data_IF_925345141506
#
_entry.id   IF_925345141506
#
_cell.length_a   1.000
_cell.length_b   1.000
_cell.length_c   1.000
_cell.angle_alpha   90.00
_cell.angle_beta   90.00
_cell.angle_gamma   90.00
#
_symmetry.space_group_name_H-M   'P 1'
#
loop_
_entity.id
_entity.type
_entity.pdbx_description
1 polymer ?
#
# COMPACT_ATOMS: atom_id res chain seq x y z
N UNK A 1 2.22 -7.94 11.61
CA UNK A 1 3.71 -6.98 11.42
C UNK A 1 3.43 -5.57 12.28
N UNK A 2 4.30 -4.77 12.03
CA UNK A 2 4.58 -3.47 12.90
C UNK A 2 5.33 -2.70 11.97
N UNK A 3 5.97 -3.55 10.98
CA UNK A 3 7.52 -2.96 10.30
C UNK A 3 6.67 -3.13 8.61
N UNK A 4 6.67 -2.39 7.96
CA UNK A 4 6.28 -2.72 6.30
C UNK A 4 7.17 -2.01 4.98
N UNK A 5 7.86 -2.48 4.45
CA UNK A 5 7.98 -1.96 3.18
C UNK A 5 7.42 -1.38 2.03
N UNK A 6 7.44 -0.38 1.28
CA UNK A 6 6.75 0.17 0.30
C UNK A 6 7.09 0.44 -0.82
N UNK A 7 7.22 -0.97 -1.70
CA UNK A 7 7.63 -0.96 -2.80
C UNK A 7 7.68 0.16 -4.33
N UNK A 8 8.27 0.99 -4.36
CA UNK A 8 7.76 1.49 -6.00
C UNK A 8 8.75 1.44 -7.04
N UNK A 9 8.18 1.41 -7.99
CA UNK A 9 8.91 1.24 -9.61
C UNK A 9 10.07 2.56 -9.49
N UNK A 10 11.57 2.08 -10.23
CA UNK A 10 12.24 3.03 -10.44
C UNK A 10 12.14 3.76 -11.72
N UNK A 11 11.24 3.54 -12.74
CA UNK A 11 11.38 3.76 -14.14
C UNK A 11 10.57 4.98 -13.90
N UNK A 12 11.23 5.90 -15.28
CA UNK A 12 10.41 7.53 -14.94
C UNK A 12 9.44 6.99 -15.90
N UNK A 13 9.02 8.11 -15.53
CA UNK A 13 7.14 8.37 -16.21
C UNK A 13 5.78 7.95 -15.77
N UNK A 14 5.99 7.07 -14.39
CA UNK A 14 4.63 5.82 -13.59
C UNK A 14 5.05 6.27 -12.77
N UNK A 15 5.68 6.95 -11.84
CA UNK A 15 5.90 6.68 -10.60
C UNK A 15 5.18 7.12 -9.90
N UNK A 16 4.65 6.11 -8.67
CA UNK A 16 3.44 6.03 -7.99
C UNK A 16 3.81 6.71 -6.51
N UNK A 17 4.69 7.17 -6.71
CA UNK A 17 4.91 8.18 -5.26
C UNK A 17 3.71 8.40 -4.33
N UNK A 18 2.79 9.17 -5.57
CA UNK A 18 1.42 9.12 -5.10
C UNK A 18 1.11 8.36 -4.03
N UNK A 19 0.66 7.20 -4.74
CA UNK A 19 0.53 5.62 -3.89
C UNK A 19 1.19 5.61 -3.00
N UNK A 20 2.54 5.51 -2.63
CA UNK A 20 3.62 5.02 -1.73
C UNK A 20 3.09 5.95 -0.67
N UNK A 21 3.05 7.39 -0.55
CA UNK A 21 2.50 8.49 0.28
C UNK A 21 1.12 8.15 0.98
N UNK A 22 0.52 7.79 0.21
CA UNK A 22 -0.79 7.27 0.87
C UNK A 22 -0.61 5.76 1.32
N UNK A 23 0.00 4.83 0.83
CA UNK A 23 0.04 3.75 1.90
C UNK A 23 0.65 3.72 3.18
N UNK A 24 1.92 4.77 2.87
CA UNK A 24 2.50 5.39 4.15
C UNK A 24 1.50 6.11 5.42
N UNK A 25 1.44 6.74 5.06
CA UNK A 25 0.15 7.83 6.02
C UNK A 25 -1.12 6.92 6.06
N UNK A 26 -1.27 5.56 5.44
CA UNK A 26 -2.68 4.91 5.81
C UNK A 26 -2.18 3.80 7.39
N UNK A 27 -0.72 3.37 6.98
CA UNK A 27 0.47 2.45 7.98
C UNK A 27 0.81 3.82 9.48
N UNK A 28 0.82 4.50 8.90
CA UNK A 28 0.85 5.52 10.23
C UNK A 28 0.00 5.70 10.90
N UNK A 29 -1.64 6.02 10.38
CA UNK A 29 -2.66 6.32 10.54
C UNK A 29 -3.29 5.24 11.63
N UNK A 30 -2.44 4.11 11.33
CA UNK A 30 -2.82 2.63 11.98
C UNK A 30 -1.75 2.12 13.41
N UNK A 31 -1.13 3.01 12.97
CA UNK A 31 0.14 3.35 14.17
C UNK A 31 1.40 2.30 14.01
N UNK A 32 1.23 1.92 12.40
CA UNK A 32 2.63 0.81 11.68
C UNK A 32 3.64 1.85 11.28
N UNK A 33 4.77 1.10 11.03
CA UNK A 33 5.85 1.93 10.99
C UNK A 33 6.02 1.75 9.55
N UNK A 34 6.37 2.33 7.97
CA UNK A 34 6.78 2.29 6.83
C UNK A 34 8.01 2.89 6.52
N UNK A 35 8.77 2.29 5.34
CA UNK A 35 10.11 2.85 4.21
C UNK A 35 9.62 2.63 3.11
N UNK A 36 10.07 3.75 2.19
CA UNK A 36 9.89 3.72 1.14
C UNK A 36 11.19 2.73 0.12
N UNK A 37 11.02 1.86 -0.54
CA UNK A 37 11.72 0.52 -1.47
C UNK A 37 11.88 1.05 -3.04
N UNK A 38 12.52 1.88 -3.40
CA UNK A 38 12.67 1.87 -4.94
C UNK A 38 13.31 0.73 -5.66
N UNK A 39 12.72 -0.16 -6.73
CA UNK A 39 13.28 -0.83 -7.63
C UNK A 39 12.58 -0.82 -8.59
N UNK A 40 13.95 -0.97 -9.69
CA UNK A 40 13.87 -2.01 -10.78
C UNK A 40 13.38 -3.10 -11.35
N UNK A 41 13.16 -4.33 -10.08
CA UNK A 41 13.26 -5.43 -10.55
C UNK A 41 12.87 -6.10 -9.28
N UNK A 42 11.47 -6.31 -9.25
CA UNK A 42 11.61 -6.86 -7.15
C UNK A 42 12.08 -8.77 -7.22
N UNK A 43 12.55 -8.80 -6.43
CA UNK A 43 12.96 -10.03 -6.39
C UNK A 43 13.40 -10.39 -4.51
N UNK A 44 12.90 -11.40 -3.83
CA UNK A 44 13.26 -11.97 -2.90
C UNK A 44 14.13 -11.64 -2.44
N UNK A 45 15.90 -11.91 -3.04
CA UNK A 45 16.97 -11.54 -2.17
C UNK A 45 17.19 -9.66 -2.28
N UNK A 46 16.57 -8.79 -3.27
CA UNK A 46 15.94 -7.33 -3.03
C UNK A 46 15.61 -7.51 -1.62
N UNK A 47 14.32 -7.94 -1.47
CA UNK A 47 13.34 -7.40 -0.38
C UNK A 47 14.46 -8.24 1.18
N UNK A 48 14.81 -9.15 1.70
CA UNK A 48 15.68 -9.42 2.29
C UNK A 48 16.83 -8.27 2.65
N UNK A 49 17.34 -6.99 2.12
CA UNK A 49 18.23 -6.46 2.70
C UNK A 49 17.45 -5.48 3.45
N UNK A 50 16.28 -5.17 3.80
CA UNK A 50 15.48 -4.22 4.57
C UNK A 50 14.90 -5.14 5.53
N UNK A 51 14.10 -4.24 6.76
CA UNK A 51 13.97 -4.83 8.18
C UNK A 51 12.22 -4.93 7.83
N UNK A 52 11.55 -4.82 6.49
CA UNK A 52 10.33 -5.15 6.53
C UNK A 52 9.43 -6.45 6.92
N UNK A 53 8.37 -6.91 7.74
CA UNK A 53 8.13 -7.93 8.04
C UNK A 53 7.08 -8.52 6.60
N UNK A 54 6.16 -7.25 6.30
CA UNK A 54 5.73 -7.47 4.87
C UNK A 54 5.78 -6.42 4.36
N UNK A 55 5.71 -6.57 2.87
CA UNK A 55 5.61 -5.71 1.44
C UNK A 55 4.74 -5.11 0.91
N UNK A 56 4.46 -3.95 0.48
CA UNK A 56 3.56 -3.25 -0.13
C UNK A 56 4.04 -2.86 -1.63
N UNK A 57 3.57 -3.56 -2.60
CA UNK A 57 3.97 -3.05 -4.04
C UNK A 57 2.69 -1.97 -4.35
N UNK A 58 3.76 -0.99 -4.89
CA UNK A 58 2.82 -0.10 -5.63
C UNK A 58 3.27 0.37 -6.22
N UNK A 59 4.26 -0.52 -7.21
CA UNK A 59 4.81 0.05 -8.40
C UNK A 59 3.80 -0.61 -9.78
N UNK A 60 4.18 0.23 -10.69
CA UNK A 60 3.33 0.14 -12.14
C UNK A 60 3.21 -1.14 -12.24
N UNK A 61 2.42 -1.89 -12.92
CA UNK A 61 2.26 -3.27 -13.63
C UNK A 61 3.36 -3.29 -14.44
N UNK A 62 4.42 -2.33 -15.25
CA UNK A 62 5.29 -2.52 -15.95
C UNK A 62 6.17 -3.31 -15.07
N UNK A 63 6.88 -3.22 -13.61
CA UNK A 63 7.73 -3.66 -12.90
C UNK A 63 7.59 -4.69 -12.75
N UNK A 64 8.53 -5.76 -13.32
CA UNK A 64 8.54 -7.21 -13.70
C UNK A 64 8.43 -7.68 -12.13
N UNK A 65 8.27 -8.78 -11.19
CA UNK A 65 7.82 -9.11 -10.27
C UNK A 65 8.33 -10.92 -10.82
N UNK A 66 9.57 -11.41 -10.15
CA UNK A 66 8.92 -12.88 -10.18
C UNK A 66 8.23 -13.28 -9.36
N UNK A 67 7.83 -14.45 -8.85
CA UNK A 67 6.67 -15.23 -9.04
C UNK A 67 6.69 -15.13 -7.46
N UNK A 68 5.18 -14.68 -7.11
CA UNK A 68 4.74 -14.33 -5.62
C UNK A 68 5.03 -15.25 -4.43
N UNK A 69 5.03 -16.49 -4.96
CA UNK A 69 5.04 -17.83 -4.35
C UNK A 69 6.31 -17.85 -3.95
N UNK A 70 7.76 -17.80 -4.37
CA UNK A 70 8.93 -17.72 -4.19
C UNK A 70 8.88 -16.63 -3.07
N UNK A 71 8.53 -15.48 -2.37
CA UNK A 71 8.69 -14.51 -1.78
C UNK A 71 9.33 -14.95 -0.06
N UNK A 72 9.68 -14.95 0.69
CA UNK A 72 10.24 -15.49 1.98
C UNK A 72 9.34 -14.54 3.19
N UNK A 73 9.05 -13.30 2.71
CA UNK A 73 8.06 -12.32 3.22
C UNK A 73 6.80 -11.95 2.46
N UNK A 74 6.01 -11.91 2.94
CA UNK A 74 4.39 -11.55 2.37
C UNK A 74 5.14 -10.30 1.49
N UNK A 75 4.61 -10.35 0.00
CA UNK A 75 4.35 -8.93 -0.60
C UNK A 75 2.85 -9.30 -0.63
N UNK A 76 2.20 -7.83 -0.56
CA UNK A 76 0.65 -7.77 -0.90
C UNK A 76 0.74 -6.24 -1.54
N UNK A 77 -0.74 -6.61 -2.11
CA UNK A 77 -0.76 -5.12 -3.21
C UNK A 77 -1.32 -3.94 -2.43
N UNK A 78 -1.40 -2.59 -2.83
CA UNK A 78 -2.49 -1.96 -2.08
C UNK A 78 -3.63 -1.83 -1.70
N UNK A 79 -4.22 -2.94 -2.24
CA UNK A 79 -6.09 -3.21 -2.18
C UNK A 79 -5.88 -4.46 -1.26
N UNK A 80 -5.09 -5.05 -1.02
CA UNK A 80 -4.61 -5.89 0.32
C UNK A 80 -4.52 -5.24 1.55
N UNK A 81 -3.49 -4.49 1.01
CA UNK A 81 -2.88 -3.56 2.69
C UNK A 81 -4.68 -2.86 2.98
N UNK A 82 -5.36 -2.16 2.48
CA UNK A 82 -6.93 -1.73 2.52
C UNK A 82 -7.53 -2.38 3.56
N UNK A 83 -8.01 -3.87 3.03
CA UNK A 83 -8.93 -4.80 3.15
C UNK A 83 -8.29 -5.46 4.23
N UNK A 84 -6.60 -5.42 4.72
CA UNK A 84 -5.74 -5.82 6.20
C UNK A 84 -6.04 -4.79 7.00
N UNK A 85 -6.19 -3.83 7.09
CA UNK A 85 -6.62 -2.53 7.82
C UNK A 85 -7.72 -2.29 7.98
N UNK A 86 -9.15 -3.06 7.29
CA UNK A 86 -10.41 -3.20 7.31
C UNK A 86 -11.22 -1.49 6.75
N UNK A 87 -10.22 -0.88 6.15
CA UNK A 87 -10.93 -0.02 4.82
C UNK A 87 -11.74 -0.24 3.86
N UNK A 88 -11.86 -1.26 3.50
CA UNK A 88 -12.32 -2.47 2.28
C UNK A 88 -13.11 -3.43 3.20
N UNK A 89 -14.41 -3.69 2.35
CA UNK A 89 -15.26 -5.24 2.32
C UNK A 89 -14.68 -5.99 1.80
N UNK A 90 -14.37 -7.36 2.25
CA UNK A 90 -14.00 -8.24 1.38
C UNK A 90 -14.96 -8.68 0.34
N UNK A 91 -15.97 -7.97 0.68
CA UNK A 91 -17.33 -8.92 -0.42
C UNK A 91 -17.37 -8.12 -2.15
N UNK A 92 -16.05 -7.04 -1.97
CA UNK A 92 -15.90 -6.32 -3.45
C UNK A 92 -14.68 -7.06 -3.82
N UNK A 93 -14.67 -8.09 -4.42
CA UNK A 93 -13.65 -8.47 -4.79
C UNK A 93 -13.81 -8.11 -6.60
N UNK A 94 -13.14 -6.69 -7.04
CA UNK A 94 -13.05 -6.51 -8.43
C UNK A 94 -11.29 -6.87 -8.55
N UNK A 95 -11.23 -7.53 -9.27
CA UNK A 95 -10.49 -8.45 -10.81
C UNK A 95 -9.81 -7.10 -10.52
N UNK A 96 -8.37 -6.79 -10.68
CA UNK A 96 -7.46 -5.75 -11.22
C UNK A 96 -7.40 -5.60 -12.39
N UNK A 97 -8.40 -5.75 -13.72
CA UNK A 97 -8.32 -5.34 -15.23
C UNK A 97 -8.27 -4.02 -14.62
N UNK A 98 -6.75 -3.30 -14.90
CA UNK A 98 -6.51 -2.28 -15.63
C UNK A 98 -7.44 -0.63 -15.24
N UNK A 99 -7.83 -0.29 -14.57
CA UNK A 99 -8.24 1.26 -14.44
C UNK A 99 -7.18 1.93 -14.61
N UNK A 100 -6.69 2.59 -15.64
CA UNK A 100 -5.91 3.35 -15.52
C UNK A 100 -6.85 4.87 -16.04
N UNK A 101 -6.86 5.27 -14.63
CA UNK A 101 -6.80 6.76 -14.43
C UNK A 101 -6.89 7.27 -13.24
N UNK A 102 -5.66 8.34 -12.93
CA UNK A 102 -5.06 9.11 -11.81
C UNK A 102 -6.66 9.58 -11.24
N UNK A 103 -7.70 8.78 -10.37
CA UNK A 103 -8.91 9.38 -9.82
C UNK A 103 -8.52 9.26 -8.09
N UNK A 104 -7.29 8.98 -7.75
CA UNK A 104 -6.76 8.62 -6.33
C UNK A 104 -6.56 10.12 -5.65
N UNK A 105 -7.56 11.54 -5.99
CA UNK A 105 -7.95 12.26 -5.17
C UNK A 105 -8.82 13.13 -5.21
N UNK A 106 -9.65 12.22 -5.33
CA UNK A 106 -11.68 12.56 -5.48
C UNK A 106 -11.70 12.62 -4.06
N UNK A 107 -11.59 13.93 -3.13
CA UNK A 107 -12.15 14.84 -1.88
C UNK A 107 -13.25 14.21 -1.14
N UNK A 108 -13.59 13.03 -1.91
CA UNK A 108 -15.22 12.48 -1.17
C UNK A 108 -15.41 10.88 -0.34
N UNK A 109 -14.07 10.41 0.09
CA UNK A 109 -13.85 9.59 0.73
C UNK A 109 -13.69 9.56 2.36
N UNK A 110 -12.86 10.97 2.58
CA UNK A 110 -12.57 11.06 4.07
C UNK A 110 -13.94 12.07 5.10
N UNK A 111 -15.39 12.10 4.50
CA UNK A 111 -16.19 12.83 5.14
C UNK A 111 -16.89 11.62 6.36
N UNK A 112 -16.56 10.55 6.41
CA UNK A 112 -17.11 9.74 6.90
C UNK A 112 -16.86 8.79 8.63
N UNK A 113 -15.82 9.34 8.93
CA UNK A 113 -14.92 9.12 9.89
C UNK A 113 -14.25 10.32 11.01
N UNK A 114 -15.48 11.23 11.62
CA UNK A 114 -14.67 11.94 12.71
C UNK A 114 -15.15 10.56 13.80
N UNK A 115 -14.08 10.51 14.41
CA UNK A 115 -14.93 9.81 16.17
C UNK A 115 -15.62 10.94 16.71
N UNK A 116 -16.75 10.36 16.53
CA UNK A 116 -17.71 11.11 17.63
C UNK A 116 -17.29 11.45 19.23
N UNK A 117 -16.61 11.72 19.32
CA UNK A 117 -16.16 12.24 20.83
C UNK A 117 -17.39 13.00 21.32
N UNK A 118 -17.77 12.31 22.02
CA UNK A 118 -18.70 12.48 23.44
C UNK A 118 -17.70 13.89 24.52
N UNK A 119 -18.26 14.84 24.52
CA UNK A 119 -17.59 15.91 25.78
C UNK A 119 -18.83 16.19 26.26
N UNK A 120 -19.51 15.83 27.23
CA UNK A 120 -20.10 16.59 28.15
C UNK A 120 -18.91 17.19 29.22
N UNK A 121 -19.19 18.63 29.70
CA UNK A 121 -18.92 19.40 30.63
C UNK A 121 -19.05 20.60 30.47
N UNK A 122 -20.09 21.16 31.17
CA UNK A 122 -20.15 22.84 32.11
C UNK A 122 -20.60 23.87 31.16
#
# INVERSE_FOLDING_TARGET
>A
ARDFGIIVGSKIGQTRYSLASVASKLLSDHGKRSFIVILDLIRDEELLNFPAEIYVNTACPRVTIEDYSTFSRPVITFYELEMALGLRDKSRYIFDEIVMTDAIGSTSFWRGNEPSGDNRRH
#
